data_IF_413130568468
#
_entry.id   IF_413130568468
#
_cell.length_a   1.000
_cell.length_b   1.000
_cell.length_c   1.000
_cell.angle_alpha   90.00
_cell.angle_beta   90.00
_cell.angle_gamma   90.00
#
_symmetry.space_group_name_H-M   'P 1'
#
loop_
_entity.id
_entity.type
_entity.pdbx_description
1 polymer ?
#
# COMPACT_ATOMS: atom_id res chain seq x y z
N UNK A 1 -19.64 2.63 11.38
CA UNK A 1 -17.91 2.00 12.23
C UNK A 1 -17.90 1.00 11.33
N UNK A 2 -16.95 1.37 10.33
CA UNK A 2 -16.33 0.30 9.68
C UNK A 2 -15.46 -0.71 10.02
N UNK A 3 -15.86 -1.81 9.62
CA UNK A 3 -15.16 -3.60 9.97
C UNK A 3 -14.14 -3.76 9.35
N UNK A 4 -13.19 -3.99 9.33
CA UNK A 4 -11.61 -4.85 8.48
C UNK A 4 -11.84 -6.53 8.98
N UNK A 5 -12.57 -7.03 8.21
CA UNK A 5 -12.59 -8.51 8.26
C UNK A 5 -11.21 -9.10 7.43
N UNK A 6 -10.06 -9.86 8.27
CA UNK A 6 -9.47 -10.39 7.83
C UNK A 6 -9.67 -12.57 8.13
N UNK A 7 -9.45 -12.55 6.92
CA UNK A 7 -9.19 -14.31 6.90
C UNK A 7 -8.09 -14.99 6.83
N UNK A 8 -7.81 -15.14 8.14
CA UNK A 8 -6.34 -16.00 8.36
C UNK A 8 -6.57 -17.71 8.07
N UNK A 9 -5.09 -18.41 7.11
CA UNK A 9 -5.19 -19.86 7.19
C UNK A 9 -3.99 -19.63 7.91
N UNK A 10 -3.86 -20.65 9.06
CA UNK A 10 -2.76 -21.21 9.62
C UNK A 10 -1.87 -22.17 8.31
N UNK A 11 -2.78 -22.80 7.31
CA UNK A 11 -2.60 -23.82 6.46
C UNK A 11 -2.42 -23.71 4.99
N UNK A 12 -1.83 -24.26 3.67
CA UNK A 12 -1.83 -23.96 2.81
C UNK A 12 -3.14 -23.60 2.20
N UNK A 13 -3.29 -22.71 1.25
CA UNK A 13 -5.06 -22.64 0.47
C UNK A 13 -5.30 -24.04 -0.56
N UNK A 14 -6.12 -24.96 -0.16
CA UNK A 14 -6.90 -26.00 -0.90
C UNK A 14 -7.58 -25.34 -1.79
N UNK A 15 -7.32 -24.24 -2.17
CA UNK A 15 -8.19 -23.04 -3.44
C UNK A 15 -8.28 -24.41 -4.48
N UNK A 16 -7.84 -25.43 -4.82
CA UNK A 16 -7.94 -26.16 -5.99
C UNK A 16 -8.66 -27.10 -5.75
N UNK A 17 -9.52 -27.49 -4.48
CA UNK A 17 -10.35 -28.71 -4.51
C UNK A 17 -11.76 -28.27 -4.73
N UNK A 18 -12.67 -29.60 -5.22
CA UNK A 18 -13.57 -29.06 -5.88
C UNK A 18 -15.15 -28.14 -5.28
N UNK A 19 -14.62 -27.75 -3.63
CA UNK A 19 -15.84 -27.11 -2.97
C UNK A 19 -14.99 -26.78 -2.23
N UNK A 20 -15.14 -24.86 -2.16
CA UNK A 20 -14.51 -24.02 -1.54
C UNK A 20 -15.19 -24.31 0.29
N UNK A 21 -14.10 -24.40 0.81
CA UNK A 21 -14.15 -24.70 2.65
C UNK A 21 -14.86 -23.04 2.74
N UNK A 22 -16.25 -22.95 3.76
CA UNK A 22 -16.26 -22.11 4.21
C UNK A 22 -15.66 -21.34 5.40
N UNK A 23 -15.41 -20.15 5.32
CA UNK A 23 -14.60 -18.74 5.60
C UNK A 23 -14.80 -19.35 7.09
N UNK A 24 -13.60 -19.77 8.33
CA UNK A 24 -13.99 -19.68 9.27
C UNK A 24 -13.58 -18.59 10.07
N UNK A 25 -14.44 -18.07 11.23
CA UNK A 25 -14.89 -16.87 12.32
C UNK A 25 -13.83 -15.80 11.70
N UNK A 26 -14.39 -14.58 11.43
CA UNK A 26 -13.98 -13.10 10.63
C UNK A 26 -12.72 -13.18 12.04
N UNK A 27 -11.49 -12.60 11.76
CA UNK A 27 -10.53 -11.52 12.77
C UNK A 27 -11.03 -9.98 12.48
N UNK A 28 -11.73 -10.09 13.72
CA UNK A 28 -12.17 -8.51 13.24
C UNK A 28 -11.06 -7.25 13.99
N UNK A 29 -10.67 -6.43 13.24
CA UNK A 29 -9.94 -5.31 14.12
C UNK A 29 -10.75 -3.91 14.30
N UNK A 30 -10.89 -3.87 15.57
CA UNK A 30 -10.98 -2.67 15.74
C UNK A 30 -10.17 -1.57 15.20
N UNK A 31 -10.62 0.06 14.39
CA UNK A 31 -9.70 1.06 14.57
C UNK A 31 -10.13 2.26 15.56
N UNK A 32 -9.79 2.94 16.38
CA UNK A 32 -9.73 3.84 16.46
C UNK A 32 -9.17 5.17 16.35
N UNK A 33 -10.14 5.47 15.27
CA UNK A 33 -10.10 7.32 14.85
C UNK A 33 -9.31 7.98 16.13
N UNK A 34 -8.92 8.68 16.48
CA UNK A 34 -8.46 9.82 17.34
C UNK A 34 -9.69 11.04 16.78
N UNK A 35 -10.72 11.12 16.02
CA UNK A 35 -11.28 11.74 15.44
C UNK A 35 -12.91 11.27 15.50
N UNK A 36 -13.47 11.34 16.97
CA UNK A 36 -15.13 11.35 17.24
C UNK A 36 -15.68 11.94 15.95
N UNK A 37 -15.50 12.92 15.26
CA UNK A 37 -15.93 13.76 14.59
C UNK A 37 -16.05 13.65 13.17
N UNK A 38 -15.30 12.26 12.56
CA UNK A 38 -15.11 12.05 11.37
C UNK A 38 -16.09 11.10 10.43
N UNK A 39 -17.12 12.09 9.62
CA UNK A 39 -17.84 11.62 8.72
C UNK A 39 -17.59 10.08 8.47
N UNK A 40 -18.92 8.99 8.68
CA UNK A 40 -18.58 7.60 8.68
C UNK A 40 -18.27 7.20 7.38
N UNK A 41 -18.69 8.05 6.43
CA UNK A 41 -18.39 8.23 4.69
C UNK A 41 -16.48 8.50 4.58
N UNK A 42 -16.19 9.01 5.27
CA UNK A 42 -14.34 8.74 5.53
C UNK A 42 -13.80 8.10 6.10
N UNK A 43 -14.26 7.05 7.02
CA UNK A 43 -13.64 5.66 7.14
C UNK A 43 -13.75 4.48 6.51
N UNK A 44 -14.72 4.87 5.40
CA UNK A 44 -15.13 3.61 4.40
C UNK A 44 -13.39 2.99 3.64
N UNK A 45 -13.43 2.62 3.29
CA UNK A 45 -11.81 1.55 2.53
C UNK A 45 -12.21 1.94 1.57
N UNK A 46 -11.38 3.13 0.42
CA UNK A 46 -11.27 3.10 -0.83
C UNK A 46 -10.26 2.45 -1.34
N UNK A 47 -9.54 1.88 -1.32
CA UNK A 47 -8.82 0.91 -1.96
C UNK A 47 -7.97 -0.15 -0.51
N UNK A 48 -7.75 -1.38 -1.20
CA UNK A 48 -6.89 -2.15 -0.78
C UNK A 48 -5.51 -2.60 -1.26
N UNK A 49 -3.98 -2.41 -0.96
CA UNK A 49 -2.85 -2.73 -2.33
C UNK A 49 -2.62 -4.44 -0.97
N UNK A 50 -2.12 -5.34 -1.98
CA UNK A 50 -1.51 -6.37 -1.34
C UNK A 50 -0.35 -6.50 -1.71
N UNK A 51 0.37 -7.39 -1.29
CA UNK A 51 1.69 -8.10 -1.67
C UNK A 51 2.06 -8.84 -0.71
N UNK A 52 3.98 -9.47 -0.69
CA UNK A 52 4.29 -10.29 0.07
C UNK A 52 4.59 -10.10 1.62
N UNK A 53 4.47 -8.78 1.76
CA UNK A 53 5.10 -8.63 3.59
C UNK A 53 3.62 -7.94 4.06
N UNK A 54 2.72 -7.69 3.39
CA UNK A 54 1.94 -6.76 4.41
C UNK A 54 0.47 -6.40 2.87
N UNK A 55 -0.83 -5.55 3.30
CA UNK A 55 -1.54 -4.98 2.90
C UNK A 55 -1.57 -3.78 3.35
N UNK A 56 -1.94 -2.75 2.76
CA UNK A 56 -2.33 -1.24 2.93
C UNK A 56 -3.91 -1.39 2.36
N UNK A 57 -4.62 -0.52 3.84
CA UNK A 57 -5.59 -0.12 3.50
C UNK A 57 -5.60 1.22 3.15
N UNK A 58 -6.55 1.68 1.95
CA UNK A 58 -6.82 3.56 1.60
C UNK A 58 -8.06 3.82 2.22
N UNK A 59 -8.47 4.38 2.96
CA UNK A 59 -9.92 5.41 3.52
C UNK A 59 -9.94 6.53 2.54
N UNK A 60 -11.16 6.74 2.37
CA UNK A 60 -11.69 7.86 1.87
C UNK A 60 -10.95 9.07 2.35
N UNK A 61 -11.19 9.26 2.94
CA UNK A 61 -10.46 10.34 3.99
C UNK A 61 -9.30 10.77 3.80
N UNK A 62 -8.78 9.49 2.71
CA UNK A 62 -7.30 10.06 2.10
C UNK A 62 -6.07 8.97 3.26
N UNK A 63 -6.52 8.88 4.34
CA UNK A 63 -5.72 8.11 5.54
C UNK A 63 -5.36 6.84 4.93
N UNK A 64 -4.31 6.24 5.35
CA UNK A 64 -3.97 4.68 5.18
C UNK A 64 -3.31 3.89 6.03
N UNK A 65 -3.43 2.60 6.60
CA UNK A 65 -3.12 2.12 7.28
C UNK A 65 -2.54 0.81 6.75
N UNK A 66 -1.68 0.21 7.19
CA UNK A 66 -0.48 -0.71 6.92
C UNK A 66 -0.99 -2.16 7.92
N UNK A 67 -0.97 -3.69 7.30
CA UNK A 67 -0.81 -3.92 7.95
C UNK A 67 0.35 -5.22 7.83
N UNK A 68 1.52 -5.43 8.75
CA UNK A 68 2.42 -6.16 7.76
C UNK A 68 2.46 -7.48 8.73
N UNK A 69 3.11 -8.21 8.04
CA UNK A 69 3.25 -9.85 7.87
C UNK A 69 4.12 -10.25 9.52
N UNK A 70 5.12 -9.03 10.06
CA UNK A 70 5.52 -9.45 11.15
C UNK A 70 4.75 -8.32 12.60
N UNK A 71 4.00 -7.65 12.19
CA UNK A 71 3.13 -6.85 12.84
C UNK A 71 2.63 -7.74 13.82
N UNK A 72 2.43 -8.37 14.93
CA UNK A 72 1.72 -9.20 15.49
C UNK A 72 0.09 -8.60 16.29
N UNK A 73 -0.52 -8.58 14.71
CA UNK A 73 -2.07 -8.35 14.53
C UNK A 73 -2.54 -7.02 14.83
N UNK A 74 -1.08 -5.82 14.70
CA UNK A 74 -1.44 -4.51 14.94
C UNK A 74 -0.93 -3.83 13.45
N UNK A 75 -2.60 -3.25 13.08
CA UNK A 75 -2.38 -2.21 11.81
C UNK A 75 -1.66 -1.20 12.29
N UNK A 76 -0.80 -0.54 11.64
CA UNK A 76 0.06 0.76 11.51
C UNK A 76 -0.58 1.97 11.12
N UNK A 77 -0.81 3.36 11.59
CA UNK A 77 -1.40 3.99 10.87
C UNK A 77 0.22 4.77 9.33
N UNK A 78 -0.18 4.85 8.28
CA UNK A 78 1.10 5.47 8.01
C UNK A 78 1.04 6.77 7.97
N UNK A 79 2.66 6.96 8.54
CA UNK A 79 2.67 8.73 8.14
C UNK A 79 3.01 9.57 7.97
N UNK A 80 2.13 9.54 7.28
CA UNK A 80 2.44 10.95 5.69
C UNK A 80 1.02 11.94 5.87
N UNK A 81 1.63 12.92 5.95
CA UNK A 81 0.53 14.25 6.33
C UNK A 81 -0.57 14.48 5.22
N UNK A 82 0.04 14.52 3.98
CA UNK A 82 -1.03 14.65 2.53
C UNK A 82 -1.73 14.14 2.58
N UNK A 83 -2.94 14.30 1.98
CA UNK A 83 -3.76 12.94 1.32
C UNK A 83 -3.21 12.24 0.36
N UNK A 84 -3.73 10.84 0.81
CA UNK A 84 -3.24 9.67 0.21
C UNK A 84 -4.44 9.38 -1.09
N UNK A 85 -3.96 9.34 -2.57
CA UNK A 85 -4.77 9.38 -3.70
C UNK A 85 -5.21 7.74 -3.95
N UNK A 86 -3.70 7.20 -3.59
CA UNK A 86 -3.23 5.64 -4.17
C UNK A 86 -2.32 5.14 -3.69
N UNK A 87 -2.48 3.66 -3.27
CA UNK A 87 -1.51 2.68 -2.77
C UNK A 87 -1.30 1.47 -3.46
N UNK A 88 0.44 1.05 -3.54
CA UNK A 88 0.58 0.17 -4.16
C UNK A 88 1.62 -0.80 -3.19
N UNK A 89 1.64 -2.36 -3.40
CA UNK A 89 2.72 -2.83 -3.03
C UNK A 89 3.39 -4.27 -3.37
N UNK A 90 4.35 -4.23 -4.30
CA UNK A 90 5.50 -5.11 -4.44
C UNK A 90 5.22 -6.44 -3.96
N UNK A 91 6.38 -6.97 -4.31
CA UNK A 91 7.07 -7.82 -3.51
C UNK A 91 7.89 -7.16 -2.48
N UNK A 92 8.87 -6.61 -2.53
CA UNK A 92 9.70 -5.84 -1.64
C UNK A 92 9.54 -4.79 -1.30
N UNK A 93 8.46 -4.01 -1.85
CA UNK A 93 8.14 -2.36 -2.15
C UNK A 93 7.08 -1.92 -1.88
N UNK A 94 6.70 -0.69 -1.18
CA UNK A 94 5.14 -0.10 -1.18
C UNK A 94 5.74 1.00 -1.21
N UNK A 95 4.56 2.06 -2.53
CA UNK A 95 4.36 3.17 -2.76
C UNK A 95 3.30 3.66 -2.47
N UNK A 96 3.25 4.90 -2.51
CA UNK A 96 2.11 6.28 -1.95
C UNK A 96 2.22 7.18 -2.76
N UNK A 97 1.41 7.62 -3.66
CA UNK A 97 0.64 8.75 -4.18
C UNK A 97 -0.10 9.38 -3.44
N UNK A 98 0.10 10.70 -3.62
CA UNK A 98 -0.54 11.51 -2.89
C UNK A 98 -1.52 12.46 -3.60
N UNK A 99 -3.00 13.64 -3.00
CA UNK A 99 -3.82 14.00 -4.22
C UNK A 99 -2.58 15.35 -4.53
N UNK A 100 -1.02 15.91 -3.92
CA UNK A 100 -0.24 17.14 -4.45
C UNK A 100 0.50 16.14 -5.58
N UNK A 101 0.02 14.93 -5.76
CA UNK A 101 1.13 14.04 -7.04
C UNK A 101 2.42 13.97 -6.27
N UNK A 102 2.61 14.24 -5.16
CA UNK A 102 4.32 13.54 -4.57
C UNK A 102 4.17 12.01 -4.63
N UNK A 103 5.27 11.43 -4.61
CA UNK A 103 5.29 9.81 -4.38
C UNK A 103 6.16 9.56 -3.49
N UNK A 104 5.66 8.91 -2.04
CA UNK A 104 6.54 8.16 -1.26
C UNK A 104 6.54 6.77 -1.28
N UNK A 105 8.11 6.21 -1.15
CA UNK A 105 7.52 4.75 -1.74
C UNK A 105 8.95 4.26 -0.59
N UNK A 106 8.87 3.04 -0.01
CA UNK A 106 9.53 2.30 1.22
C UNK A 106 10.28 1.00 0.39
N UNK A 107 11.20 0.22 0.42
CA UNK A 107 11.81 -0.69 -0.03
C UNK A 107 11.81 -1.55 1.14
N UNK A 108 11.94 -2.87 1.73
CA UNK A 108 12.19 -3.74 2.77
C UNK A 108 13.86 -3.87 2.39
N UNK A 109 14.45 -3.98 3.39
CA UNK A 109 16.10 -3.83 3.99
C UNK A 109 15.77 -5.53 3.40
N UNK A 110 16.53 -5.81 2.41
CA UNK A 110 16.80 -7.72 2.76
C UNK A 110 17.31 -8.32 4.04
N UNK A 111 18.60 -7.60 4.32
CA UNK A 111 19.55 -8.05 5.36
C UNK A 111 18.76 -7.55 6.93
N UNK A 112 18.00 -6.53 6.65
CA UNK A 112 17.37 -6.45 8.34
C UNK A 112 16.16 -6.72 8.76
N UNK A 113 15.32 -7.06 6.87
CA UNK A 113 14.06 -7.82 7.09
C UNK A 113 12.98 -6.86 7.86
N UNK A 114 13.36 -5.36 7.37
CA UNK A 114 12.30 -4.35 8.15
C UNK A 114 12.67 -3.28 7.31
N UNK A 115 10.93 -3.02 6.93
CA UNK A 115 10.61 -1.62 6.27
C UNK A 115 11.69 -0.55 6.64
N UNK A 116 11.71 0.43 5.20
CA UNK A 116 12.72 1.28 5.76
C UNK A 116 11.12 2.51 5.78
N UNK A 117 11.74 3.48 6.46
CA UNK A 117 11.38 4.79 6.13
C UNK A 117 10.28 5.33 4.85
N UNK A 118 9.30 5.42 4.59
CA UNK A 118 8.88 6.32 3.09
C UNK A 118 9.78 7.52 3.08
N UNK A 119 10.36 7.21 1.94
CA UNK A 119 10.94 8.60 1.13
C UNK A 119 10.30 8.84 -0.09
N UNK A 120 10.63 10.82 -0.14
CA UNK A 120 9.78 11.23 -1.01
C UNK A 120 10.63 10.88 -2.43
N UNK A 121 9.97 9.97 -3.62
CA UNK A 121 10.96 9.52 -4.41
C UNK A 121 10.51 10.31 -5.61
N UNK A 122 9.49 11.28 -5.53
CA UNK A 122 8.76 11.99 -6.66
C UNK A 122 10.11 13.17 -7.03
N UNK A 123 10.67 13.34 -6.07
CA UNK A 123 11.75 14.71 -5.95
C UNK A 123 13.08 14.21 -6.63
N UNK A 124 13.19 13.14 -6.62
CA UNK A 124 14.41 12.39 -7.61
C UNK A 124 14.67 12.22 -9.29
N UNK A 125 13.02 12.64 -9.62
CA UNK A 125 12.80 12.97 -11.00
C UNK A 125 13.17 14.08 -11.83
N UNK A 126 14.36 13.97 -12.32
CA UNK A 126 14.75 15.51 -13.13
C UNK A 126 13.79 16.09 -13.97
N UNK A 127 13.74 17.38 -14.35
CA UNK A 127 12.79 18.03 -15.14
C UNK A 127 11.32 18.75 -14.49
N UNK A 128 11.06 18.48 -13.20
CA UNK A 128 9.48 18.38 -12.45
C UNK A 128 9.08 20.04 -12.77
N UNK A 129 9.90 20.69 -13.84
CA UNK A 129 8.55 22.42 -13.71
C UNK A 129 7.35 22.23 -14.22
N UNK A 130 7.18 21.36 -14.59
CA UNK A 130 5.11 21.13 -14.79
C UNK A 130 4.61 19.29 -15.00
N UNK A 131 5.54 18.31 -13.77
CA UNK A 131 4.89 17.06 -14.15
C UNK A 131 4.26 16.66 -12.68
N UNK A 132 3.06 16.06 -12.38
CA UNK A 132 2.14 15.67 -11.78
C UNK A 132 2.43 14.44 -11.68
N UNK A 133 2.48 13.36 -10.52
CA UNK A 133 2.48 12.29 -10.77
C UNK A 133 0.95 11.68 -10.63
N UNK A 134 0.12 11.31 -11.71
CA UNK A 134 -0.60 10.69 -11.91
C UNK A 134 -1.43 9.30 -11.36
N UNK A 135 -0.57 8.60 -11.68
CA UNK A 135 -0.61 7.33 -11.23
C UNK A 135 1.04 6.27 -10.83
N UNK A 136 0.44 5.37 -10.05
CA UNK A 136 1.65 4.27 -9.44
C UNK A 136 1.20 2.88 -9.72
N UNK A 137 2.44 1.98 -10.21
CA UNK A 137 2.43 0.84 -9.56
C UNK A 137 3.42 0.03 -9.59
N UNK A 138 3.32 -1.34 -8.49
CA UNK A 138 4.58 -1.89 -7.81
C UNK A 138 4.41 -3.00 -8.75
N UNK A 139 6.08 -3.65 -9.55
CA UNK A 139 6.19 -5.00 -9.67
C UNK A 139 7.07 -5.26 -8.61
N UNK A 140 7.60 -6.89 -8.21
CA UNK A 140 7.80 -7.19 -7.73
C UNK A 140 9.37 -6.59 -6.81
N UNK A 141 10.08 -6.06 -7.43
CA UNK A 141 11.00 -5.24 -7.43
C UNK A 141 11.58 -3.90 -7.89
N UNK A 142 10.62 -3.36 -8.19
CA UNK A 142 10.16 -1.84 -9.09
C UNK A 142 9.14 -1.30 -9.05
N UNK A 143 8.96 0.42 -9.09
CA UNK A 143 7.28 0.92 -9.12
C UNK A 143 7.86 1.60 -10.31
N UNK A 144 6.58 2.06 -10.58
CA UNK A 144 6.65 2.33 -11.98
C UNK A 144 5.87 3.62 -11.83
N UNK A 145 5.90 4.72 -12.55
CA UNK A 145 5.26 6.41 -12.83
C UNK A 145 4.58 6.84 -13.39
N UNK A 146 3.70 7.33 -13.64
CA UNK A 146 2.81 7.64 -14.62
C UNK A 146 3.03 9.40 -14.40
N UNK A 147 3.25 10.25 -15.20
CA UNK A 147 3.05 11.65 -15.12
C UNK A 147 1.88 11.77 -15.76
N UNK A 148 1.39 13.21 -15.54
CA UNK A 148 0.78 14.28 -16.32
C UNK A 148 0.90 14.52 -17.79
N UNK A 149 2.32 14.34 -18.15
CA UNK A 149 2.48 14.34 -19.77
C UNK A 149 2.88 12.93 -20.37
N UNK A 150 2.55 11.98 -20.14
CA UNK A 150 2.07 10.54 -20.77
C UNK A 150 3.78 9.79 -20.55
N UNK A 151 4.74 10.51 -19.89
CA UNK A 151 5.75 9.54 -19.60
C UNK A 151 5.74 8.50 -18.82
N UNK A 152 6.30 7.91 -18.74
CA UNK A 152 6.37 6.69 -17.63
C UNK A 152 7.80 6.83 -16.77
N UNK A 153 7.75 6.02 -16.02
CA UNK A 153 9.24 6.39 -14.90
C UNK A 153 9.44 5.19 -14.42
N UNK A 154 10.23 4.20 -13.79
CA UNK A 154 10.44 3.11 -13.35
C UNK A 154 11.98 2.99 -12.47
N UNK A 155 11.73 3.06 -11.45
CA UNK A 155 12.96 2.44 -10.14
C UNK A 155 13.38 0.98 -9.88
N UNK A 156 14.15 0.57 -9.58
CA UNK A 156 14.11 -0.96 -9.14
C UNK A 156 15.52 -1.84 -9.96
N UNK A 157 14.77 -2.99 -9.50
CA UNK A 157 15.72 -4.28 -10.27
C UNK A 157 15.52 -4.08 -11.74
N UNK A 158 16.54 -3.97 -12.65
CA UNK A 158 16.94 -4.35 -13.92
C UNK A 158 17.37 -5.72 -14.06
N UNK A 159 17.63 -6.56 -13.69
CA UNK A 159 18.49 -7.76 -13.43
C UNK A 159 18.30 -8.61 -14.68
N UNK A 160 17.01 -8.95 -15.53
CA UNK A 160 16.07 -9.56 -16.23
C UNK A 160 15.67 -8.46 -17.04
N UNK A 161 16.19 -7.37 -17.58
CA UNK A 161 15.48 -6.81 -18.35
C UNK A 161 13.89 -6.09 -18.39
N UNK A 162 13.46 -6.26 -16.61
CA UNK A 162 11.98 -6.04 -16.44
C UNK A 162 11.91 -4.71 -16.02
N UNK A 163 12.76 -3.85 -16.51
CA UNK A 163 12.42 -1.92 -16.21
C UNK A 163 12.44 -1.57 -17.57
#
# INVERSE_FOLDING_TARGET
>A
MNEIIFFGRNEEPKLFKNEPEKIKKPIQFKFENENENENENGKQIKQIASGFYGTIFLFKNGKAIEYLKDSKQNPKKIQIEENIQKVTIGAQNEAILTLEGNVFAKGIDINSKKPKEFINISSLIEDTNDRIIQDIVSGAHSIYLLTSNQNAYGIGSNEYCQL
#
